data_IF_804767722675
#
_entry.id   IF_804767722675
#
_cell.length_a   1.000
_cell.length_b   1.000
_cell.length_c   1.000
_cell.angle_alpha   90.00
_cell.angle_beta   90.00
_cell.angle_gamma   90.00
#
_symmetry.space_group_name_H-M   'P 1'
#
loop_
_entity.id
_entity.type
_entity.pdbx_description
1 polymer ?
#
# COMPACT_ATOMS: atom_id res chain seq x y z
N UNK A 1 48.10 9.69 -5.35
CA UNK A 1 47.11 9.55 -4.27
C UNK A 1 46.37 10.65 -5.17
N UNK A 2 45.04 10.69 -5.96
CA UNK A 2 44.40 11.76 -6.20
C UNK A 2 43.54 12.41 -5.39
N UNK A 3 43.50 13.95 -5.01
CA UNK A 3 42.58 13.96 -3.95
C UNK A 3 41.30 14.10 -4.67
N UNK A 4 40.48 13.22 -3.24
CA UNK A 4 39.04 12.63 -3.10
C UNK A 4 38.11 13.49 -2.97
N UNK A 5 38.42 14.77 -2.83
CA UNK A 5 37.13 15.39 -2.20
C UNK A 5 37.09 17.07 -3.29
N UNK A 6 35.83 17.86 -2.97
CA UNK A 6 35.69 19.43 -3.49
C UNK A 6 36.60 20.06 -2.62
N UNK A 7 37.52 20.42 -3.86
CA UNK A 7 38.37 21.92 -3.03
C UNK A 7 37.37 23.50 -2.54
N UNK A 8 37.39 23.13 -1.61
CA UNK A 8 36.17 23.65 -0.67
C UNK A 8 36.63 25.34 -1.06
N UNK A 9 37.73 25.97 -0.87
CA UNK A 9 38.53 27.41 -1.45
C UNK A 9 38.48 27.69 -2.72
N UNK A 10 38.28 26.62 -3.86
CA UNK A 10 38.45 26.92 -4.81
C UNK A 10 36.60 27.10 -5.04
N UNK A 11 35.83 26.54 -4.60
CA UNK A 11 34.40 26.40 -4.58
C UNK A 11 34.00 27.84 -3.94
N UNK A 12 34.35 28.09 -2.62
CA UNK A 12 34.07 29.64 -2.26
C UNK A 12 34.47 30.79 -3.15
N UNK A 13 35.68 30.50 -3.70
CA UNK A 13 36.03 31.33 -4.48
C UNK A 13 34.88 31.58 -5.90
N UNK A 14 35.04 30.48 -6.64
CA UNK A 14 33.91 30.73 -7.25
C UNK A 14 32.40 30.86 -7.22
N UNK A 15 31.85 30.85 -5.79
CA UNK A 15 30.97 31.04 -5.10
C UNK A 15 30.34 32.46 -4.90
N UNK A 16 31.72 33.06 -4.15
CA UNK A 16 31.75 34.51 -4.22
C UNK A 16 31.46 35.41 -5.33
N UNK A 17 31.97 34.90 -6.55
CA UNK A 17 31.60 35.31 -7.59
C UNK A 17 30.58 35.18 -8.55
N UNK A 18 29.74 34.09 -8.10
CA UNK A 18 28.41 33.69 -8.08
C UNK A 18 27.03 34.55 -7.52
N UNK A 19 27.84 35.37 -6.18
CA UNK A 19 27.02 36.22 -5.54
C UNK A 19 27.30 37.32 -5.86
N UNK A 20 28.30 38.27 -6.30
CA UNK A 20 28.31 39.62 -6.12
C UNK A 20 29.28 39.88 -7.12
N UNK A 21 29.40 39.05 -8.49
CA UNK A 21 29.98 39.44 -10.05
C UNK A 21 28.81 40.16 -10.56
N UNK A 22 29.55 40.73 -11.87
CA UNK A 22 28.77 41.24 -12.65
C UNK A 22 27.70 40.22 -13.41
N UNK A 23 26.35 40.14 -14.39
CA UNK A 23 25.53 39.71 -14.82
C UNK A 23 26.23 38.30 -15.63
N UNK A 24 27.51 38.53 -16.29
CA UNK A 24 27.88 37.60 -17.32
C UNK A 24 28.55 36.45 -16.73
N UNK A 25 29.16 37.16 -15.29
CA UNK A 25 30.62 36.82 -14.69
C UNK A 25 29.73 36.23 -13.68
N UNK A 26 28.44 36.32 -13.47
CA UNK A 26 27.42 35.58 -12.47
C UNK A 26 26.85 34.31 -13.17
N UNK A 27 26.60 33.96 -14.26
CA UNK A 27 25.79 32.90 -14.73
C UNK A 27 26.89 31.90 -15.07
N UNK A 28 28.62 32.16 -15.29
CA UNK A 28 29.55 31.38 -15.96
C UNK A 28 29.99 30.93 -14.14
N UNK A 29 29.79 31.50 -13.48
CA UNK A 29 30.63 31.33 -12.04
C UNK A 29 29.24 30.26 -11.07
N UNK A 30 28.27 30.86 -11.73
CA UNK A 30 27.00 29.47 -11.29
C UNK A 30 27.45 28.80 -12.09
N UNK A 31 27.38 28.14 -13.41
CA UNK A 31 27.69 27.24 -14.00
C UNK A 31 28.87 26.20 -13.83
N UNK A 32 29.77 27.00 -13.69
CA UNK A 32 31.16 26.27 -13.31
C UNK A 32 31.42 25.97 -11.26
N UNK A 33 30.38 26.52 -10.51
CA UNK A 33 30.22 25.68 -9.27
C UNK A 33 29.39 24.64 -9.22
N UNK A 34 27.85 24.75 -10.54
CA UNK A 34 27.26 23.70 -9.96
C UNK A 34 28.25 22.50 -11.01
N UNK A 35 28.79 22.29 -11.93
CA UNK A 35 29.98 21.63 -12.63
C UNK A 35 31.19 20.76 -11.31
N UNK A 36 31.22 21.73 -10.38
CA UNK A 36 32.27 21.37 -9.44
C UNK A 36 31.46 20.52 -8.43
N UNK A 37 30.24 20.47 -8.10
CA UNK A 37 29.67 19.62 -7.48
C UNK A 37 28.75 18.59 -8.21
N UNK A 38 28.08 18.94 -8.81
CA UNK A 38 27.43 17.74 -9.58
C UNK A 38 27.69 16.39 -9.50
N UNK A 39 29.04 15.95 -9.71
CA UNK A 39 29.65 14.62 -10.02
C UNK A 39 29.82 14.31 -8.06
N UNK A 40 29.51 14.79 -7.00
CA UNK A 40 29.21 14.20 -5.77
C UNK A 40 28.04 14.55 -5.87
N UNK A 41 27.05 14.68 -6.34
CA UNK A 41 25.47 14.71 -6.34
C UNK A 41 24.97 16.05 -5.80
N UNK A 42 25.14 17.13 -5.86
CA UNK A 42 25.06 18.39 -5.34
C UNK A 42 24.26 19.47 -6.22
N UNK A 43 23.57 20.05 -5.74
CA UNK A 43 22.86 21.20 -6.73
C UNK A 43 23.36 22.74 -6.23
N UNK A 44 23.28 23.54 -7.04
CA UNK A 44 23.72 24.87 -6.47
C UNK A 44 23.35 25.99 -4.94
N UNK A 45 22.17 24.77 -4.94
CA UNK A 45 21.39 25.93 -3.35
C UNK A 45 22.25 25.33 -2.02
N UNK A 46 23.06 24.05 -2.81
CA UNK A 46 23.70 23.02 -1.54
C UNK A 46 25.19 23.92 -0.96
N UNK A 47 25.76 24.58 -2.09
CA UNK A 47 27.44 25.05 -1.51
C UNK A 47 27.13 26.06 -0.43
N UNK A 48 26.25 27.03 -0.14
CA UNK A 48 26.59 27.97 1.25
C UNK A 48 26.49 26.83 2.42
N UNK A 49 25.53 26.06 2.47
CA UNK A 49 25.84 25.25 3.19
C UNK A 49 27.31 24.15 3.42
N UNK A 50 27.63 23.93 1.92
CA UNK A 50 28.86 23.13 1.94
C UNK A 50 30.14 24.45 2.63
N UNK A 51 30.26 25.57 2.49
CA UNK A 51 31.18 26.09 2.37
C UNK A 51 31.51 26.90 4.10
N UNK A 52 30.15 26.75 4.82
CA UNK A 52 30.07 26.44 6.06
C UNK A 52 30.37 25.70 6.70
N UNK A 53 30.15 24.53 6.61
CA UNK A 53 30.34 23.37 6.84
C UNK A 53 31.77 23.16 7.25
N UNK A 54 32.64 23.17 6.43
CA UNK A 54 34.15 23.26 6.23
C UNK A 54 34.46 21.86 5.02
N UNK A 55 33.24 21.68 4.24
CA UNK A 55 32.71 20.29 3.43
C UNK A 55 32.70 19.05 4.10
N UNK A 56 33.61 17.86 3.11
CA UNK A 56 33.02 15.99 3.38
C UNK A 56 34.36 16.44 4.40
N UNK A 57 34.38 15.40 5.73
CA UNK A 57 34.52 14.85 6.34
C UNK A 57 35.06 13.26 5.26
N UNK A 58 36.40 12.60 5.40
CA UNK A 58 36.34 11.15 4.41
C UNK A 58 35.43 10.22 4.79
N UNK A 59 33.93 10.21 5.44
CA UNK A 59 32.92 9.49 5.82
C UNK A 59 31.86 10.11 5.38
N UNK A 60 31.97 10.47 3.71
CA UNK A 60 30.23 9.46 3.37
C UNK A 60 29.93 8.25 2.85
N UNK A 61 29.27 8.12 3.13
CA UNK A 61 28.46 6.54 3.35
C UNK A 61 28.55 6.19 1.56
N UNK A 62 30.04 5.04 0.76
CA UNK A 62 29.90 4.84 -0.03
C UNK A 62 28.99 3.46 -0.35
N UNK A 63 28.10 3.65 -1.81
CA UNK A 63 27.42 2.90 -2.53
C UNK A 63 27.99 1.04 -1.72
N UNK A 64 26.85 0.44 -1.26
CA UNK A 64 27.66 -0.97 -1.50
C UNK A 64 27.72 -1.86 -2.59
N UNK A 65 28.68 -3.18 -2.47
CA UNK A 65 28.07 -3.63 -4.22
C UNK A 65 27.17 -4.12 -4.58
N UNK A 66 25.74 -3.97 -4.18
CA UNK A 66 24.12 -3.57 -4.75
C UNK A 66 23.67 -2.26 -4.78
N UNK A 67 24.89 -1.30 -5.06
CA UNK A 67 24.42 0.00 -5.09
C UNK A 67 23.35 0.74 -4.40
N UNK A 68 23.46 0.01 -2.99
CA UNK A 68 22.73 0.59 -1.75
C UNK A 68 23.69 1.17 -0.28
N UNK A 69 23.14 2.59 -0.30
CA UNK A 69 23.67 3.29 0.61
C UNK A 69 23.65 3.28 2.35
N UNK A 70 24.51 3.05 2.89
CA UNK A 70 23.78 2.73 3.87
C UNK A 70 24.16 4.36 5.06
N UNK A 71 23.52 5.02 5.39
CA UNK A 71 24.28 6.46 6.61
C UNK A 71 23.99 5.96 8.09
N UNK A 72 25.19 6.03 8.51
CA UNK A 72 25.20 6.18 10.04
C UNK A 72 24.61 7.26 10.45
N UNK A 73 23.14 7.49 11.19
CA UNK A 73 22.46 8.05 11.44
C UNK A 73 23.69 8.81 12.66
N UNK A 74 23.96 8.11 13.50
CA UNK A 74 25.29 9.04 14.41
C UNK A 74 26.05 9.62 13.82
N UNK A 75 26.29 9.58 12.83
CA UNK A 75 27.59 10.22 12.25
C UNK A 75 26.73 12.01 11.90
N UNK A 76 26.68 13.08 11.87
CA UNK A 76 26.26 14.53 11.50
C UNK A 76 26.59 14.61 9.99
N UNK A 77 27.43 13.91 9.33
CA UNK A 77 28.33 14.28 8.40
C UNK A 77 26.92 12.71 7.44
N UNK A 78 26.79 11.94 7.91
CA UNK A 78 25.87 11.14 7.02
C UNK A 78 24.41 11.45 6.98
N UNK A 79 23.78 11.92 8.02
CA UNK A 79 22.69 12.67 8.72
C UNK A 79 22.44 13.74 7.43
N UNK A 80 23.33 14.92 7.45
CA UNK A 80 23.29 15.61 5.91
C UNK A 80 23.72 15.01 4.97
N UNK A 81 24.44 13.97 4.29
CA UNK A 81 23.97 13.79 3.67
C UNK A 81 22.41 13.00 2.75
N UNK A 82 22.17 12.06 3.85
CA UNK A 82 20.86 11.58 3.87
C UNK A 82 19.85 12.64 3.81
N UNK A 83 19.69 14.33 4.37
CA UNK A 83 18.57 14.80 3.88
C UNK A 83 18.78 15.38 2.59
N UNK A 84 19.91 15.45 2.02
CA UNK A 84 20.41 16.44 0.76
C UNK A 84 19.81 15.10 -0.56
N UNK A 85 20.09 13.35 -0.27
CA UNK A 85 19.75 13.05 -0.80
C UNK A 85 18.07 12.50 -0.29
N UNK A 86 17.18 12.93 0.23
CA UNK A 86 15.97 13.03 0.47
C UNK A 86 15.48 14.44 0.09
N UNK A 87 15.87 15.15 -0.13
CA UNK A 87 15.47 16.77 -0.42
C UNK A 87 15.47 16.58 -2.20
N UNK A 88 16.31 15.91 -2.90
CA UNK A 88 16.89 15.88 -3.85
C UNK A 88 15.91 14.73 -4.34
N UNK A 89 15.07 13.96 -3.85
CA UNK A 89 14.28 12.92 -4.23
C UNK A 89 12.80 13.63 -3.98
N UNK A 90 12.62 14.07 -2.93
CA UNK A 90 11.23 14.78 -2.67
C UNK A 90 10.99 15.75 -4.00
N UNK A 91 12.01 16.82 -4.59
CA UNK A 91 12.23 17.78 -5.28
C UNK A 91 11.99 17.00 -6.80
N UNK A 92 12.58 16.19 -6.96
CA UNK A 92 12.46 15.29 -8.35
C UNK A 92 10.67 14.57 -8.23
N UNK A 93 9.94 14.20 -7.52
CA UNK A 93 8.99 13.53 -7.05
C UNK A 93 8.15 15.03 -7.40
N UNK A 94 7.90 15.74 -7.04
CA UNK A 94 7.58 16.80 -6.39
C UNK A 94 7.18 17.59 -7.97
N UNK A 95 8.11 17.74 -8.80
CA UNK A 95 8.62 17.90 -10.74
C UNK A 95 7.71 16.70 -11.27
N UNK A 96 7.86 15.43 -11.35
CA UNK A 96 7.52 14.51 -11.79
C UNK A 96 5.83 14.12 -11.57
N UNK A 97 5.38 14.80 -10.15
CA UNK A 97 3.87 14.71 -9.91
C UNK A 97 3.33 16.38 -9.74
N UNK A 98 3.52 17.24 -10.14
CA UNK A 98 3.16 18.72 -10.43
C UNK A 98 1.87 18.61 -10.74
N UNK A 99 0.98 18.14 -11.70
CA UNK A 99 -0.54 18.17 -12.14
C UNK A 99 -1.31 17.27 -10.95
N UNK A 100 -0.71 16.15 -10.68
CA UNK A 100 -1.28 15.58 -9.51
C UNK A 100 -1.02 16.59 -7.89
N UNK A 101 -0.36 17.18 -7.65
CA UNK A 101 -0.09 18.38 -6.23
C UNK A 101 -0.77 19.41 -6.82
N UNK A 102 -0.80 20.02 -7.94
CA UNK A 102 -2.37 21.15 -8.55
C UNK A 102 -3.59 20.52 -8.30
N UNK A 103 -3.79 19.31 -8.55
CA UNK A 103 -4.64 19.00 -8.45
C UNK A 103 -5.70 18.88 -7.00
N UNK A 104 -4.87 18.23 -6.32
CA UNK A 104 -4.73 18.37 -4.76
C UNK A 104 -4.97 19.76 -4.41
N UNK A 105 -4.00 20.77 -4.62
CA UNK A 105 -4.41 22.44 -4.16
C UNK A 105 -5.41 22.95 -4.55
N UNK A 106 -5.73 22.94 -5.62
CA UNK A 106 -7.41 22.99 -6.50
C UNK A 106 -8.29 22.28 -5.03
N UNK A 107 -8.18 21.37 -4.99
CA UNK A 107 -9.73 20.85 -4.24
C UNK A 107 -9.58 21.10 -2.59
N UNK A 108 -9.08 22.25 -2.05
CA UNK A 108 -8.47 22.50 -0.96
C UNK A 108 -8.59 24.11 -1.11
N UNK A 109 -7.95 24.71 -2.27
CA UNK A 109 -8.29 25.99 -2.37
C UNK A 109 -6.56 26.28 -2.29
N UNK A 110 -6.22 25.68 -1.27
CA UNK A 110 -4.61 26.13 -0.92
C UNK A 110 -3.52 25.27 -0.56
N UNK A 111 -2.40 25.41 -0.41
CA UNK A 111 -1.51 24.56 -0.05
C UNK A 111 -1.65 24.47 1.39
N UNK A 112 -1.79 25.66 2.24
CA UNK A 112 -1.96 26.02 3.90
C UNK A 112 -3.36 25.08 4.04
N UNK A 113 -4.16 25.04 3.13
CA UNK A 113 -5.57 24.41 3.71
C UNK A 113 -5.88 23.16 3.39
N UNK A 114 -4.88 22.30 2.76
CA UNK A 114 -4.85 20.73 2.42
C UNK A 114 -4.07 20.46 4.03
N UNK A 115 -3.51 21.11 4.65
CA UNK A 115 -2.65 20.54 6.05
C UNK A 115 -3.34 21.21 7.27
N UNK A 116 -4.33 22.19 6.81
CA UNK A 116 -5.15 22.68 7.69
C UNK A 116 -5.77 21.79 8.74
N UNK A 117 -5.76 21.73 10.07
CA UNK A 117 -7.02 20.41 10.88
C UNK A 117 -7.90 20.84 10.81
N UNK A 118 -9.02 20.00 10.27
CA UNK A 118 -10.42 19.74 10.12
C UNK A 118 -11.56 19.99 11.25
N UNK A 119 -12.43 20.13 11.03
CA UNK A 119 -13.30 20.36 12.55
C UNK A 119 -13.57 19.36 13.19
N UNK A 120 -13.59 18.00 12.08
CA UNK A 120 -13.72 16.55 12.74
C UNK A 120 -12.61 16.14 13.65
N UNK A 121 -11.04 16.53 13.01
CA UNK A 121 -9.76 16.56 13.51
C UNK A 121 -9.91 17.14 14.41
N UNK A 122 -9.99 18.33 14.97
CA UNK A 122 -9.99 19.15 16.09
C UNK A 122 -11.11 18.30 17.29
N UNK A 123 -11.96 18.23 16.74
CA UNK A 123 -13.32 17.76 17.56
C UNK A 123 -12.67 15.98 18.19
N UNK A 124 -12.17 15.50 17.46
CA UNK A 124 -11.45 13.40 17.90
C UNK A 124 -10.02 14.31 18.75
N UNK A 125 -9.29 14.68 18.37
CA UNK A 125 -8.41 15.25 19.46
C UNK A 125 -8.62 16.03 20.73
N UNK A 126 -10.24 16.76 20.64
CA UNK A 126 -10.22 16.94 22.20
C UNK A 126 -10.70 16.18 22.82
N UNK A 127 -11.53 15.14 22.54
CA UNK A 127 -12.04 14.06 22.88
C UNK A 127 -11.02 12.69 23.28
N UNK A 128 -9.96 12.75 22.92
CA UNK A 128 -8.73 11.58 23.52
C UNK A 128 -8.02 12.87 24.13
N UNK A 129 -7.76 14.07 24.56
CA UNK A 129 -6.95 14.62 24.81
C UNK A 129 -6.71 14.37 26.55
N UNK A 130 -8.08 14.00 27.38
CA UNK A 130 -7.78 13.57 28.68
C UNK A 130 -7.31 12.54 28.74
N UNK A 131 -7.18 11.37 27.77
CA UNK A 131 -6.57 10.01 27.97
C UNK A 131 -4.80 10.36 27.68
N UNK A 132 -4.57 11.23 27.62
CA UNK A 132 -3.19 11.18 27.10
C UNK A 132 -2.37 11.06 28.00
N UNK A 133 -1.33 10.46 27.59
CA UNK A 133 -0.32 9.91 28.98
C UNK A 133 1.31 10.35 27.59
N UNK A 134 2.28 11.42 28.44
CA UNK A 134 3.16 12.37 27.62
C UNK A 134 4.60 11.89 28.49
N UNK A 135 4.62 11.27 26.80
CA UNK A 135 6.27 10.44 27.78
C UNK A 135 7.40 11.14 27.63
N UNK A 136 8.77 11.01 28.96
CA UNK A 136 9.74 11.76 28.17
C UNK A 136 11.21 11.22 27.21
N UNK A 137 11.40 12.15 26.47
CA UNK A 137 12.79 11.84 25.60
C UNK A 137 11.38 11.72 23.86
N UNK A 138 12.45 10.53 23.19
CA UNK A 138 11.74 10.76 22.17
C UNK A 138 10.69 9.42 21.69
N UNK A 139 10.15 9.21 23.01
CA UNK A 139 9.15 8.12 23.12
C UNK A 139 7.78 8.90 22.68
N UNK A 140 7.13 8.25 21.74
CA UNK A 140 5.87 8.67 21.16
C UNK A 140 4.37 8.53 22.44
N UNK A 141 3.92 9.72 22.77
CA UNK A 141 2.66 9.72 23.45
C UNK A 141 1.75 8.60 23.40
N UNK A 142 1.06 8.36 24.36
CA UNK A 142 0.40 7.28 24.25
C UNK A 142 -1.39 7.61 24.83
N UNK A 143 -2.10 6.99 24.28
CA UNK A 143 -3.60 7.65 25.16
C UNK A 143 -4.40 6.21 25.53
N UNK A 144 -4.43 6.19 26.97
CA UNK A 144 -5.14 5.24 27.49
C UNK A 144 -3.74 4.00 27.60
N UNK A 145 -2.89 4.35 27.64
CA UNK A 145 -1.88 3.02 27.57
C UNK A 145 -1.42 2.44 26.09
N UNK A 146 -2.14 3.15 24.75
CA UNK A 146 -1.84 2.43 23.70
C UNK A 146 -1.15 3.69 22.56
N UNK A 147 -0.11 3.36 21.84
CA UNK A 147 -0.06 4.33 20.51
C UNK A 147 -0.66 4.00 19.57
N UNK A 148 -0.92 3.31 19.02
CA UNK A 148 -1.71 2.93 17.89
C UNK A 148 -3.51 2.89 17.76
N UNK A 149 -3.74 1.44 18.15
CA UNK A 149 -5.31 1.10 18.38
C UNK A 149 -5.64 1.97 19.60
N UNK A 150 -6.60 2.58 19.11
CA UNK A 150 -7.70 3.23 20.69
C UNK A 150 -8.03 2.18 21.49
N UNK A 151 -7.65 2.50 22.89
CA UNK A 151 -8.27 1.31 23.85
C UNK A 151 -10.36 1.41 23.58
N UNK A 152 -10.81 0.92 24.27
CA UNK A 152 -12.33 0.86 24.49
C UNK A 152 -12.75 2.20 25.09
N UNK A 153 -12.10 2.84 26.20
CA UNK A 153 -12.58 4.43 26.87
C UNK A 153 -12.33 5.29 25.44
N UNK A 154 -11.37 5.38 24.68
CA UNK A 154 -10.62 6.42 24.08
C UNK A 154 -12.15 6.23 22.79
N UNK A 155 -12.50 4.78 22.13
CA UNK A 155 -12.96 4.81 21.40
C UNK A 155 -14.93 5.13 22.13
N UNK A 156 -14.83 5.02 22.98
CA UNK A 156 -16.19 5.52 23.73
C UNK A 156 -16.25 7.34 23.67
N UNK A 157 -15.17 7.76 23.91
CA UNK A 157 -14.63 9.26 23.83
C UNK A 157 -15.50 9.52 22.52
N UNK A 158 -14.06 8.81 21.92
CA UNK A 158 -14.31 9.34 19.77
C UNK A 158 -15.52 9.41 19.55
N UNK A 159 -16.76 8.60 20.00
CA UNK A 159 -17.79 8.22 19.49
C UNK A 159 -19.09 8.99 20.37
N UNK A 160 -18.77 9.52 21.34
CA UNK A 160 -19.87 10.93 22.35
C UNK A 160 -19.52 12.26 21.04
N UNK A 161 -17.68 12.06 20.66
CA UNK A 161 -17.64 13.30 20.06
C UNK A 161 -18.36 13.00 18.68
N UNK A 162 -18.01 12.29 17.77
CA UNK A 162 -18.64 12.20 16.40
C UNK A 162 -19.32 10.49 16.28
N UNK A 163 -20.59 10.49 16.45
CA UNK A 163 -21.42 9.47 16.31
C UNK A 163 -20.77 7.72 15.63
N UNK A 164 -20.38 6.94 15.85
CA UNK A 164 -19.74 5.80 15.04
C UNK A 164 -20.57 5.51 13.73
N UNK A 165 -20.36 4.95 12.69
CA UNK A 165 -21.29 4.47 11.49
C UNK A 165 -21.73 2.84 12.42
N UNK A 166 -22.78 2.55 11.68
CA UNK A 166 -23.60 1.37 12.84
C UNK A 166 -23.49 0.59 11.01
N UNK A 167 -22.92 0.60 9.74
CA UNK A 167 -22.82 -0.14 8.53
C UNK A 167 -21.62 -0.26 8.15
N UNK A 168 -21.32 -1.38 7.26
CA UNK A 168 -19.80 -1.61 7.09
C UNK A 168 -19.47 -0.23 5.94
N UNK A 169 -20.84 -0.18 4.87
CA UNK A 169 -20.39 1.14 3.80
C UNK A 169 -20.27 2.39 4.10
N UNK A 170 -20.88 2.36 5.44
CA UNK A 170 -20.62 3.72 5.83
C UNK A 170 -19.13 3.99 6.89
N UNK A 171 -19.03 2.50 7.39
CA UNK A 171 -17.46 3.03 8.08
C UNK A 171 -16.57 2.95 6.64
N UNK A 172 -16.83 2.10 5.88
CA UNK A 172 -15.80 2.40 5.25
C UNK A 172 -15.63 3.35 4.25
N UNK A 173 -16.98 4.23 3.99
CA UNK A 173 -16.78 5.52 3.09
C UNK A 173 -16.16 6.54 4.29
N UNK A 174 -16.35 5.91 5.29
CA UNK A 174 -15.51 7.31 6.34
C UNK A 174 -14.25 7.11 6.41
N UNK A 175 -13.85 5.75 6.73
CA UNK A 175 -12.55 5.14 6.47
C UNK A 175 -11.69 5.88 5.68
N UNK A 176 -11.98 5.61 4.42
CA UNK A 176 -11.71 6.43 2.89
C UNK A 176 -11.68 7.83 3.33
N UNK A 177 -12.71 8.13 3.18
CA UNK A 177 -12.07 9.66 3.72
C UNK A 177 -11.13 9.81 4.29
N UNK A 178 -10.77 9.34 5.44
CA UNK A 178 -9.63 9.74 6.04
C UNK A 178 -8.80 9.27 5.56
N UNK A 179 -8.12 7.97 4.76
CA UNK A 179 -7.05 7.76 4.17
C UNK A 179 -7.00 8.54 2.89
N UNK A 180 -7.97 9.04 1.80
CA UNK A 180 -7.74 10.17 1.09
C UNK A 180 -7.35 11.46 1.50
N UNK A 181 -7.64 12.09 2.78
CA UNK A 181 -7.44 13.14 3.45
C UNK A 181 -5.62 12.99 3.85
N UNK A 182 -5.52 12.09 3.98
CA UNK A 182 -3.98 11.33 4.45
C UNK A 182 -2.95 11.49 3.40
N UNK A 183 -3.22 10.66 2.01
CA UNK A 183 -3.15 10.52 0.94
C UNK A 183 -2.80 12.02 0.17
N UNK A 184 -3.71 12.72 -0.21
CA UNK A 184 -3.52 14.19 -0.05
C UNK A 184 -2.69 15.25 0.49
N UNK A 185 -2.37 14.72 1.70
CA UNK A 185 -1.32 15.58 2.58
C UNK A 185 0.16 15.36 2.15
N UNK A 186 0.30 14.19 1.88
CA UNK A 186 1.43 13.01 1.40
C UNK A 186 1.72 13.51 0.28
N UNK A 187 0.79 13.42 -0.63
CA UNK A 187 1.14 14.02 -1.95
C UNK A 187 1.53 15.70 -2.11
N UNK A 188 0.86 16.34 -1.40
CA UNK A 188 1.17 18.34 -1.33
C UNK A 188 2.38 17.85 -0.33
N UNK A 189 2.59 16.98 0.07
CA UNK A 189 4.41 17.27 0.88
C UNK A 189 5.34 16.63 0.05
N UNK A 190 5.08 15.69 -0.95
CA UNK A 190 6.16 15.15 -1.74
C UNK A 190 6.00 13.84 -1.76
N UNK A 191 5.67 13.27 -0.91
CA UNK A 191 5.31 11.70 -0.79
C UNK A 191 7.03 11.66 0.42
N UNK A 192 6.57 12.43 1.37
CA UNK A 192 7.35 12.03 2.57
C UNK A 192 7.08 10.84 3.20
N UNK A 193 5.44 10.52 3.27
CA UNK A 193 4.84 9.25 4.42
C UNK A 193 5.16 9.63 5.56
N UNK A 194 5.27 11.09 5.80
CA UNK A 194 4.60 10.83 7.60
C UNK A 194 3.46 10.47 7.77
N UNK A 195 2.71 10.89 9.31
CA UNK A 195 1.73 10.83 9.93
C UNK A 195 1.17 11.98 9.21
N UNK A 196 -0.16 11.79 8.63
CA UNK A 196 -0.37 13.37 8.49
C UNK A 196 -1.99 14.02 9.18
N UNK A 197 -2.40 12.74 9.50
CA UNK A 197 -4.01 12.62 10.66
C UNK A 197 -3.41 12.89 11.82
N UNK A 198 -4.23 14.07 12.19
CA UNK A 198 -4.19 14.07 14.04
C UNK A 198 -4.23 12.79 14.95
N UNK A 199 -3.51 12.49 16.27
CA UNK A 199 -3.76 11.85 16.69
C UNK A 199 -5.32 11.07 17.01
N UNK A 200 -6.28 11.67 17.28
CA UNK A 200 -7.72 11.44 16.93
C UNK A 200 -8.33 10.90 15.88
N UNK A 201 -7.63 11.56 14.79
CA UNK A 201 -8.16 11.04 13.35
C UNK A 201 -7.57 10.13 13.32
N UNK A 202 -6.30 9.33 13.39
CA UNK A 202 -5.34 8.83 12.90
C UNK A 202 -6.07 6.77 13.94
N UNK A 203 -6.52 7.31 15.59
CA UNK A 203 -7.25 6.34 16.40
C UNK A 203 -8.21 5.88 15.66
N UNK A 204 -9.09 7.04 14.96
CA UNK A 204 -10.72 6.68 14.63
C UNK A 204 -10.50 6.16 13.30
N UNK A 205 -9.13 5.94 12.70
CA UNK A 205 -9.35 5.78 11.05
C UNK A 205 -8.83 4.51 11.56
N UNK A 206 -7.71 3.87 12.90
CA UNK A 206 -7.85 2.56 12.63
C UNK A 206 -8.61 1.75 13.45
N UNK A 207 -9.69 2.65 13.94
CA UNK A 207 -10.83 2.12 14.67
C UNK A 207 -11.94 1.47 13.18
N UNK A 208 -11.88 2.45 12.81
CA UNK A 208 -12.85 2.16 11.40
C UNK A 208 -12.51 1.24 10.68
N UNK A 209 -11.34 0.77 10.35
CA UNK A 209 -10.65 -0.53 10.15
C UNK A 209 -11.52 -1.80 10.47
N UNK A 210 -10.75 -1.55 12.02
CA UNK A 210 -11.77 -2.67 12.58
C UNK A 210 -12.93 -2.95 12.49
N UNK A 211 -13.79 -2.22 12.40
CA UNK A 211 -15.05 -2.09 12.22
C UNK A 211 -15.62 -2.50 11.14
N UNK A 212 -15.21 -2.41 9.59
CA UNK A 212 -15.34 -2.89 8.56
C UNK A 212 -14.46 -4.27 8.01
N UNK A 213 -13.44 -4.25 9.23
CA UNK A 213 -12.96 -5.65 9.25
C UNK A 213 -13.58 -7.21 10.34
N UNK A 214 -13.72 -6.72 11.48
CA UNK A 214 -14.63 -7.42 12.38
C UNK A 214 -15.61 -6.91 13.07
N UNK A 215 -15.70 -6.03 13.27
CA UNK A 215 -16.65 -5.70 14.65
C UNK A 215 -17.95 -5.32 13.97
N UNK A 216 -18.60 -4.68 12.89
CA UNK A 216 -19.67 -4.32 12.53
C UNK A 216 -20.11 -6.03 11.77
N UNK A 217 -21.39 -6.72 12.33
CA UNK A 217 -21.99 -7.94 11.53
C UNK A 217 -22.17 -7.43 10.26
N UNK A 218 -22.19 -8.50 9.24
CA UNK A 218 -22.78 -8.13 7.80
C UNK A 218 -24.35 -8.27 7.55
N UNK A 219 -24.99 -7.39 7.41
CA UNK A 219 -26.47 -7.34 7.04
C UNK A 219 -27.20 -8.34 5.91
N UNK A 220 -26.15 -8.10 5.29
CA UNK A 220 -26.61 -9.30 3.78
C UNK A 220 -25.16 -9.74 2.79
N UNK A 221 -25.14 -10.90 1.81
CA UNK A 221 -24.23 -11.04 1.53
C UNK A 221 -23.57 -9.80 0.44
N UNK A 222 -24.12 -8.80 0.82
CA UNK A 222 -23.24 -7.53 -0.43
C UNK A 222 -21.94 -6.85 0.50
N UNK A 223 -22.42 -6.41 1.81
CA UNK A 223 -21.62 -6.37 3.09
C UNK A 223 -20.79 -7.55 3.08
N UNK A 224 -20.99 -8.67 3.15
CA UNK A 224 -19.90 -9.15 3.32
C UNK A 224 -19.05 -9.70 2.15
N UNK A 225 -19.14 -9.52 0.92
CA UNK A 225 -18.52 -8.86 -0.17
C UNK A 225 -17.83 -8.03 -0.17
N UNK A 226 -17.93 -6.68 0.32
CA UNK A 226 -17.26 -5.43 0.56
C UNK A 226 -16.59 -5.84 1.75
N UNK A 227 -16.34 -6.02 2.92
CA UNK A 227 -15.67 -6.75 3.61
C UNK A 227 -14.34 -7.59 3.06
N UNK A 228 -14.83 -8.91 2.24
CA UNK A 228 -13.31 -9.41 1.51
C UNK A 228 -13.32 -8.76 0.74
N UNK A 229 -13.28 -7.71 -0.36
CA UNK A 229 -12.54 -6.59 -0.73
C UNK A 229 -11.83 -5.97 0.01
N UNK A 230 -12.31 -5.40 1.14
CA UNK A 230 -11.26 -4.33 2.22
C UNK A 230 -10.13 -5.50 2.33
N UNK A 231 -10.00 -6.97 2.93
CA UNK A 231 -9.86 -7.99 3.70
C UNK A 231 -8.39 -8.05 2.47
N UNK A 232 -8.96 -8.53 1.13
CA UNK A 232 -7.90 -8.87 -0.11
C UNK A 232 -7.60 -7.02 -0.28
N UNK A 233 -7.42 -6.33 -0.26
CA UNK A 233 -6.98 -4.73 -0.81
C UNK A 233 -6.10 -4.54 0.51
N UNK A 234 -5.95 -5.05 1.60
CA UNK A 234 -5.15 -5.05 2.79
C UNK A 234 -4.09 -6.07 2.72
N UNK A 235 -3.88 -6.42 1.61
CA UNK A 235 -2.76 -7.73 1.26
C UNK A 235 -2.30 -8.47 2.50
N UNK A 236 -3.49 -8.94 3.27
CA UNK A 236 -2.89 -9.73 4.28
C UNK A 236 -2.49 -8.99 5.80
N UNK A 237 -2.87 -7.15 5.48
CA UNK A 237 -2.73 -6.64 7.37
C UNK A 237 -4.14 -6.80 7.61
N UNK A 238 -5.04 -7.43 6.73
CA UNK A 238 -6.46 -7.67 7.51
C UNK A 238 -7.01 -8.32 7.10
N UNK A 239 -6.90 -9.40 7.73
CA UNK A 239 -7.08 -10.77 7.53
C UNK A 239 -7.71 -11.57 9.17
N UNK A 240 -8.87 -11.47 8.82
CA UNK A 240 -10.28 -12.18 9.95
C UNK A 240 -10.92 -12.84 9.27
N UNK A 241 -10.43 -14.15 8.49
CA UNK A 241 -11.50 -14.65 8.13
C UNK A 241 -12.58 -15.62 9.30
N UNK A 242 -12.69 -15.55 10.25
CA UNK A 242 -13.46 -15.49 11.26
C UNK A 242 -14.75 -14.87 11.22
N UNK A 243 -14.28 -13.89 11.16
CA UNK A 243 -15.47 -12.63 11.11
C UNK A 243 -16.31 -12.86 9.79
N UNK A 244 -15.46 -13.26 8.83
CA UNK A 244 -16.47 -13.47 7.30
C UNK A 244 -17.52 -14.87 7.69
N UNK A 245 -17.04 -15.80 8.39
CA UNK A 245 -17.27 -16.91 8.69
C UNK A 245 -18.78 -16.88 9.58
N UNK A 246 -18.47 -15.98 10.81
CA UNK A 246 -19.68 -15.59 11.58
C UNK A 246 -20.51 -14.96 10.89
N UNK A 247 -20.32 -13.83 10.00
CA UNK A 247 -21.38 -13.57 9.19
C UNK A 247 -22.07 -14.38 8.00
N UNK A 248 -21.42 -14.93 7.48
CA UNK A 248 -21.97 -16.33 6.59
C UNK A 248 -22.86 -17.10 7.37
N UNK A 249 -22.77 -17.66 8.62
CA UNK A 249 -22.90 -18.74 9.26
C UNK A 249 -24.38 -17.35 10.00
N UNK A 250 -24.50 -16.42 10.54
CA UNK A 250 -25.68 -16.10 10.82
C UNK A 250 -26.55 -15.19 9.87
N UNK A 251 -26.34 -15.18 8.17
CA UNK A 251 -26.82 -15.12 7.33
C UNK A 251 -27.39 -16.19 7.33
N UNK A 252 -26.52 -17.27 7.20
CA UNK A 252 -27.74 -18.79 6.59
C UNK A 252 -28.78 -19.02 7.83
N UNK A 253 -28.39 -18.44 9.29
CA UNK A 253 -29.08 -18.90 10.24
C UNK A 253 -30.94 -18.33 9.88
N UNK A 254 -30.57 -16.94 9.56
CA UNK A 254 -31.37 -15.75 9.10
C UNK A 254 -32.41 -15.99 8.18
N UNK A 255 -31.95 -17.01 7.28
CA UNK A 255 -32.79 -17.89 6.36
C UNK A 255 -32.74 -17.42 4.52
N UNK A 256 -31.38 -16.68 4.65
CA UNK A 256 -30.53 -16.50 2.96
C UNK A 256 -31.00 -17.82 2.81
N UNK A 257 -31.68 -18.52 2.22
CA UNK A 257 -31.92 -20.08 1.97
C UNK A 257 -33.29 -20.97 1.92
N UNK A 258 -34.37 -19.79 2.81
CA UNK A 258 -35.69 -20.84 2.20
C UNK A 258 -36.38 -20.40 0.54
N UNK A 259 -35.58 -20.80 0.09
CA UNK A 259 -36.67 -20.51 -1.55
C UNK A 259 -37.72 -21.77 -1.04
N UNK A 260 -38.75 -20.69 -1.03
CA UNK A 260 -39.89 -21.43 -0.69
C UNK A 260 -40.40 -22.42 -1.64
N UNK A 261 -40.22 -23.41 -0.82
CA UNK A 261 -41.38 -24.97 -0.97
C UNK A 261 -41.92 -24.64 -2.30
N UNK A 262 -41.38 -24.78 -3.55
CA UNK A 262 -43.15 -25.15 -4.40
C UNK A 262 -43.05 -26.15 -4.42
N UNK A 263 -44.05 -26.36 -4.05
CA UNK A 263 -45.28 -27.43 -3.99
C UNK A 263 -45.25 -27.91 -5.62
N UNK A 264 -44.37 -29.08 -5.50
CA UNK A 264 -44.68 -29.66 -6.92
C UNK A 264 -45.67 -30.46 -6.76
N UNK A 265 -47.26 -30.44 -7.82
CA UNK A 265 -48.13 -31.27 -7.49
C UNK A 265 -47.31 -32.87 -8.09
N UNK A 266 -47.95 -33.69 -7.20
CA UNK A 266 -48.43 -34.98 -7.46
C UNK A 266 -47.81 -35.35 -8.40
N UNK A 267 -46.63 -36.57 -8.59
CA UNK A 267 -46.12 -37.62 -9.22
C UNK A 267 -47.22 -39.16 -8.61
N UNK A 268 -48.46 -39.75 -9.44
CA UNK A 268 -48.57 -41.17 -9.47
C UNK A 268 -48.24 -41.84 -10.22
N UNK A 269 -47.66 -42.95 -10.50
CA UNK A 269 -47.13 -43.55 -11.83
C UNK A 269 -48.16 -44.78 -12.53
N UNK A 270 -48.28 -44.85 -13.44
CA UNK A 270 -48.58 -46.07 -14.50
C UNK A 270 -48.32 -46.04 -16.13
N UNK A 271 -48.12 -46.79 -16.65
CA UNK A 271 -47.38 -46.93 -17.85
C UNK A 271 -48.51 -47.44 -18.70
N UNK A 272 -48.06 -46.96 -20.06
CA UNK A 272 -47.68 -47.89 -21.13
C UNK A 272 -47.90 -47.11 -22.61
N UNK A 273 -47.01 -47.86 -23.51
CA UNK A 273 -46.34 -46.78 -24.91
C UNK A 273 -47.48 -47.68 -26.35
N UNK A 274 -47.19 -47.37 -27.40
CA UNK A 274 -46.25 -47.02 -28.04
C UNK A 274 -46.12 -46.41 -29.72
N UNK A 275 -44.68 -45.66 -30.09
CA UNK A 275 -44.86 -45.73 -31.52
C UNK A 275 -45.76 -44.28 -32.50
N UNK A 276 -44.79 -43.76 -33.35
CA UNK A 276 -43.65 -44.06 -34.11
C UNK A 276 -43.28 -43.06 -34.89
N UNK A 277 -42.13 -42.65 -35.49
CA UNK A 277 -41.31 -41.81 -36.34
C UNK A 277 -41.57 -40.85 -37.23
N UNK A 278 -41.65 -39.79 -37.50
CA UNK A 278 -40.41 -39.51 -38.79
C UNK A 278 -40.75 -37.61 -38.68
N UNK A 279 -39.20 -36.84 -39.09
CA UNK A 279 -39.05 -36.46 -39.67
C UNK A 279 -39.08 -34.54 -39.67
N UNK A 280 -37.61 -34.42 -39.38
CA UNK A 280 -37.54 -32.62 -40.06
C UNK A 280 -37.23 -31.46 -39.36
N UNK A 281 -35.70 -31.38 -38.79
CA UNK A 281 -35.13 -30.41 -39.16
C UNK A 281 -35.19 -29.26 -37.88
N UNK A 282 -33.86 -28.70 -37.03
CA UNK A 282 -33.65 -28.27 -36.84
C UNK A 282 -33.18 -27.39 -35.56
N UNK A 283 -32.27 -27.55 -35.11
CA UNK A 283 -30.89 -26.61 -34.59
C UNK A 283 -30.05 -27.75 -33.62
N UNK A 284 -28.77 -27.44 -33.98
CA UNK A 284 -27.58 -28.50 -33.17
C UNK A 284 -27.15 -27.89 -31.61
N UNK A 285 -27.50 -28.34 -30.55
CA UNK A 285 -26.51 -28.22 -29.43
C UNK A 285 -27.25 -29.32 -28.21
N UNK A 286 -27.05 -30.77 -28.73
CA UNK A 286 -26.88 -30.96 -26.87
C UNK A 286 -26.02 -32.75 -27.41
N UNK A 287 -25.11 -33.29 -26.05
CA UNK A 287 -24.13 -34.53 -26.31
C UNK A 287 -23.09 -33.74 -26.30
N UNK A 288 -22.44 -34.58 -25.05
CA UNK A 288 -22.32 -34.99 -24.13
C UNK A 288 -21.35 -34.79 -23.29
N UNK A 289 -21.41 -35.06 -21.78
CA UNK A 289 -20.39 -35.70 -20.89
C UNK A 289 -19.04 -36.16 -21.15
N UNK A 290 -18.18 -35.74 -20.55
CA UNK A 290 -18.45 -36.38 -18.82
C UNK A 290 -17.13 -34.93 -18.16
N UNK A 291 -18.00 -35.29 -16.93
CA UNK A 291 -16.85 -35.06 -15.24
C UNK A 291 -15.44 -35.19 -15.80
N UNK A 292 -14.74 -34.54 -15.83
CA UNK A 292 -13.27 -34.10 -15.17
C UNK A 292 -12.42 -33.35 -14.85
N UNK A 293 -12.00 -33.11 -13.83
CA UNK A 293 -10.81 -32.00 -13.75
C UNK A 293 -11.49 -30.51 -13.30
N UNK A 294 -11.64 -30.18 -11.84
CA UNK A 294 -11.61 -29.38 -11.69
C UNK A 294 -10.23 -29.68 -10.24
N UNK A 295 -9.30 -28.87 -10.56
CA UNK A 295 -7.87 -29.13 -9.68
C UNK A 295 -8.66 -28.94 -8.15
N UNK A 296 -7.69 -29.61 -6.95
CA UNK A 296 -8.33 -29.49 -5.54
C UNK A 296 -7.41 -27.89 -5.23
N UNK A 297 -8.03 -26.79 -4.40
CA UNK A 297 -7.51 -25.98 -4.61
C UNK A 297 -6.00 -25.89 -3.53
N UNK A 298 -4.87 -25.61 -4.29
CA UNK A 298 -3.73 -25.81 -3.95
C UNK A 298 -3.34 -25.01 -2.44
N UNK A 299 -3.01 -26.00 -1.62
CA UNK A 299 -2.72 -25.41 -0.27
C UNK A 299 -1.44 -24.72 -0.50
N UNK A 300 -1.07 -24.03 -1.10
CA UNK A 300 0.38 -23.44 -1.06
C UNK A 300 0.57 -21.91 -0.96
N UNK A 301 0.29 -21.26 0.47
CA UNK A 301 -0.15 -20.15 0.82
C UNK A 301 1.22 -18.88 0.19
N UNK A 302 2.54 -19.68 0.50
CA UNK A 302 3.68 -18.87 0.06
C UNK A 302 4.10 -18.83 -1.09
N UNK A 303 4.44 -18.08 -1.49
CA UNK A 303 5.58 -18.13 -3.08
C UNK A 303 6.91 -18.60 -3.00
N UNK A 304 7.21 -19.60 -1.49
CA UNK A 304 8.25 -20.02 -1.42
C UNK A 304 7.73 -21.42 -1.32
N UNK A 305 6.50 -21.94 -1.18
CA UNK A 305 5.77 -23.17 -1.07
C UNK A 305 5.56 -23.56 -2.88
N UNK A 306 4.74 -22.31 -3.27
CA UNK A 306 4.51 -22.49 -4.24
C UNK A 306 5.69 -22.98 -5.82
N UNK A 307 7.33 -21.91 -5.21
CA UNK A 307 8.15 -22.27 -6.18
C UNK A 307 8.72 -23.58 -5.99
N UNK A 308 8.65 -24.27 -4.45
CA UNK A 308 9.27 -25.48 -4.14
C UNK A 308 8.38 -27.12 -4.94
N UNK A 309 7.06 -26.72 -4.72
CA UNK A 309 6.00 -27.74 -5.16
C UNK A 309 6.57 -27.68 -7.31
N UNK A 310 6.52 -26.29 -7.61
CA UNK A 310 6.87 -26.53 -9.15
C UNK A 310 8.54 -27.26 -9.40
N UNK A 311 9.04 -26.90 -8.48
CA UNK A 311 10.65 -27.83 -8.84
C UNK A 311 10.29 -29.01 -8.56
N UNK A 312 9.77 -29.48 -7.23
CA UNK A 312 8.97 -31.17 -7.37
C UNK A 312 8.42 -31.55 -8.21
N UNK A 313 7.47 -30.85 -8.90
CA UNK A 313 6.99 -31.38 -10.47
C UNK A 313 7.35 -31.76 -11.34
N UNK A 314 8.67 -30.73 -11.64
CA UNK A 314 9.68 -30.79 -12.79
C UNK A 314 10.57 -32.01 -12.73
N UNK A 315 11.10 -32.43 -11.24
CA UNK A 315 11.80 -32.93 -10.91
C UNK A 315 11.54 -34.51 -11.16
N UNK A 316 10.18 -34.81 -11.28
CA UNK A 316 8.90 -36.14 -12.15
C UNK A 316 9.35 -36.20 -13.67
N UNK A 317 9.23 -37.72 -14.05
CA UNK A 317 9.39 -37.88 -15.61
C UNK A 317 8.22 -36.98 -16.08
N UNK A 318 7.04 -37.55 -15.56
CA UNK A 318 5.76 -36.87 -16.32
C UNK A 318 5.54 -35.47 -15.66
N UNK A 319 6.46 -35.01 -15.03
CA UNK A 319 5.79 -33.21 -15.10
C UNK A 319 7.47 -32.56 -16.19
N UNK A 320 8.14 -33.55 -16.78
CA UNK A 320 8.82 -32.67 -17.76
C UNK A 320 8.34 -33.12 -19.14
N UNK A 321 7.35 -34.07 -19.26
CA UNK A 321 6.44 -34.17 -20.18
C UNK A 321 5.60 -33.01 -20.59
N UNK A 322 4.75 -32.40 -19.07
CA UNK A 322 4.08 -31.56 -19.22
C UNK A 322 4.22 -29.93 -19.47
N UNK A 323 2.95 -29.49 -20.16
CA UNK A 323 2.97 -27.87 -20.42
C UNK A 323 3.54 -26.92 -19.38
N UNK A 324 3.92 -26.05 -19.50
CA UNK A 324 4.25 -25.37 -19.13
C UNK A 324 2.88 -24.53 -18.08
N UNK A 325 1.85 -24.11 -19.05
CA UNK A 325 0.25 -23.41 -18.52
C UNK A 325 -0.27 -25.12 -17.71
N UNK A 326 -0.16 -25.92 -17.56
CA UNK A 326 -0.42 -27.21 -17.34
C UNK A 326 0.18 -27.14 -15.50
N UNK A 327 1.45 -27.46 -15.30
CA UNK A 327 2.22 -27.07 -14.00
C UNK A 327 1.54 -26.15 -13.66
N UNK A 328 1.35 -24.29 -14.78
CA UNK A 328 1.31 -22.96 -13.60
C UNK A 328 -0.27 -23.21 -13.05
N UNK A 329 -1.04 -23.78 -13.82
CA UNK A 329 -2.40 -23.77 -13.47
C UNK A 329 -2.93 -24.88 -12.07
N UNK A 330 -1.93 -25.91 -12.34
CA UNK A 330 -2.15 -26.68 -10.85
C UNK A 330 -1.21 -26.07 -9.45
N UNK A 331 -0.37 -25.48 -10.01
CA UNK A 331 0.34 -24.86 -8.52
C UNK A 331 0.04 -23.12 -8.48
N UNK A 332 -0.77 -23.07 -8.86
CA UNK A 332 -1.02 -21.22 -8.93
C UNK A 332 0.01 -20.23 -9.27
N UNK A 333 0.47 -20.63 -10.23
CA UNK A 333 1.52 -19.52 -10.67
C UNK A 333 1.71 -19.41 -12.20
N UNK A 334 2.43 -18.12 -12.60
CA UNK A 334 2.06 -18.19 -13.90
C UNK A 334 3.88 -19.30 -14.54
N UNK A 335 3.01 -19.23 -16.09
CA UNK A 335 3.86 -20.12 -16.93
C UNK A 335 5.33 -19.38 -16.71
N UNK A 336 5.66 -17.84 -17.13
CA UNK A 336 6.72 -17.72 -17.07
C UNK A 336 7.65 -18.01 -15.83
N UNK A 337 7.12 -17.81 -14.73
CA UNK A 337 7.38 -18.40 -13.49
C UNK A 337 8.07 -19.91 -13.61
N UNK A 338 7.34 -20.69 -14.18
CA UNK A 338 7.46 -22.21 -14.19
C UNK A 338 8.78 -22.21 -15.85
N UNK A 339 8.96 -21.83 -16.08
CA UNK A 339 9.90 -21.54 -17.33
C UNK A 339 11.22 -20.90 -17.08
N UNK A 340 11.24 -19.98 -16.14
CA UNK A 340 12.42 -19.39 -15.20
C UNK A 340 13.15 -20.61 -13.77
N UNK A 341 11.80 -21.16 -13.44
CA UNK A 341 12.47 -22.38 -12.35
C UNK A 341 13.21 -23.58 -13.36
N UNK A 342 12.28 -23.65 -14.86
CA UNK A 342 12.98 -25.02 -15.31
C UNK A 342 14.39 -24.59 -15.85
N UNK A 343 14.40 -23.74 -16.50
CA UNK A 343 15.59 -23.20 -17.00
C UNK A 343 16.97 -22.87 -15.84
N UNK A 344 16.72 -22.52 -14.63
CA UNK A 344 17.65 -22.68 -13.27
C UNK A 344 17.53 -24.18 -13.11
N UNK A 345 16.96 -25.09 -13.40
CA UNK A 345 17.06 -26.60 -13.06
C UNK A 345 17.94 -27.47 -13.93
N UNK A 346 18.32 -26.90 -14.92
CA UNK A 346 18.76 -27.43 -16.51
C UNK A 346 20.41 -26.79 -16.86
N UNK A 347 20.56 -25.55 -15.78
CA UNK A 347 21.78 -24.71 -15.91
C UNK A 347 22.25 -25.42 -14.43
#
# INVERSE_FOLDING_TARGET
>A
MAQSGINLERLAKVWALAEGGKEGETDAARTRAAAMIEPYGYVLDDIPGLLADGGFGDDLPQPGPGGLRFYDMGNPAHMRAYQREHDAKRRRWMRDNADRIAEVIARYGSEEAVFAPTAEEKALDAAIEPFREVHPGDQADTFDGSHFSPSERVVAAMGQSIPWPDTIPAALAEYEAWDRLCDDRNVADGNNQYDYLSNGADKRRWHLCDMVEKLIPARDLSDVIVRLRFQLDGQGSRDSPQAVLDDLERLQAAGFGASGTRESPGLSPAADIPGNESDKVGNPHVCAGPNLDAPPPSRLNTAGQRRAEVKRILATQEGRSMSLREIAARVGVSPSTVLNIRRRMAA
#
